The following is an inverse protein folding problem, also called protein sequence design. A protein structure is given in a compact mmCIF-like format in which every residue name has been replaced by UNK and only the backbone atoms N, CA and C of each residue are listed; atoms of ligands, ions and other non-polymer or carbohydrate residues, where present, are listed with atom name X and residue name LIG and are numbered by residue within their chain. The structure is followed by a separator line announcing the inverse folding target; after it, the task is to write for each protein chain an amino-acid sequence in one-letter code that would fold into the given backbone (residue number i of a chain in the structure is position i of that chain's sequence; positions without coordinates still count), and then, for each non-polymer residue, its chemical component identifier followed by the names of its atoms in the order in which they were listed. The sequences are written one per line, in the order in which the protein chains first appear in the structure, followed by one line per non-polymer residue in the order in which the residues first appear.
data_IF_166993808899
#
_entry.id   IF_166993808899
#
_cell.length_a   1.000
_cell.length_b   1.000
_cell.length_c   1.000
_cell.angle_alpha   90.00
_cell.angle_beta   90.00
_cell.angle_gamma   90.00
#
_symmetry.space_group_name_H-M   'P 1'
#
loop_
_entity.id
_entity.type
_entity.pdbx_description
1 polymer ?
#
# COMPACT_ATOMS: atom_id res chain seq x y z
N UNK A 1 6.36 18.49 11.92
CA UNK A 1 6.16 17.89 11.38
C UNK A 1 6.58 17.83 9.70
N UNK A 2 7.25 16.98 8.56
CA UNK A 2 7.58 17.68 7.58
C UNK A 2 6.61 17.44 6.08
N UNK A 3 5.85 17.94 5.89
CA UNK A 3 5.27 17.79 4.37
C UNK A 3 6.31 17.38 3.53
N UNK A 4 7.24 17.87 3.31
CA UNK A 4 8.37 17.36 2.09
C UNK A 4 8.79 16.12 2.83
N UNK A 5 8.66 15.84 3.27
CA UNK A 5 9.11 14.31 3.71
C UNK A 5 8.20 13.07 3.38
N UNK A 6 6.86 13.74 3.72
CA UNK A 6 5.45 12.80 3.20
C UNK A 6 5.32 12.85 1.76
N UNK A 7 5.61 13.69 1.23
CA UNK A 7 5.08 14.10 -0.13
C UNK A 7 6.40 13.10 -0.86
N UNK A 8 7.93 13.17 0.05
CA UNK A 8 9.07 12.45 -0.88
C UNK A 8 8.90 11.07 -0.88
N UNK A 9 8.00 10.71 0.52
CA UNK A 9 7.60 8.84 0.50
C UNK A 9 6.66 8.60 -0.33
N UNK A 10 5.43 9.26 -0.48
CA UNK A 10 4.39 9.15 -1.34
C UNK A 10 4.94 9.71 -2.96
N UNK A 11 6.00 10.02 -3.26
CA UNK A 11 6.57 10.22 -4.33
C UNK A 11 6.56 8.73 -5.39
N UNK A 12 6.02 8.66 -6.51
CA UNK A 12 6.03 7.67 -7.02
C UNK A 12 7.54 6.88 -7.71
N UNK A 13 7.80 8.52 -7.78
CA UNK A 13 9.68 8.67 -7.98
C UNK A 13 10.27 7.68 -7.07
N UNK A 14 10.10 7.59 -6.23
CA UNK A 14 10.91 7.00 -5.05
C UNK A 14 11.20 5.47 -5.31
N UNK A 15 12.55 5.05 -5.22
CA UNK A 15 12.80 3.92 -5.72
C UNK A 15 12.40 2.53 -4.83
N UNK A 16 11.30 2.64 -4.59
CA UNK A 16 10.82 1.52 -3.77
C UNK A 16 9.81 0.58 -4.49
N UNK A 17 10.22 -0.10 -5.49
CA UNK A 17 10.01 -0.69 -6.47
C UNK A 17 8.30 -0.61 -7.07
N UNK A 18 7.74 -0.01 -6.45
CA UNK A 18 6.21 0.26 -6.46
C UNK A 18 5.26 0.79 -8.12
N UNK A 19 6.73 1.38 -8.88
CA UNK A 19 6.39 1.22 -10.34
C UNK A 19 6.26 -0.14 -11.27
N UNK A 20 6.85 -0.98 -10.60
CA UNK A 20 6.97 -2.61 -11.32
C UNK A 20 5.83 -3.57 -10.72
N UNK A 21 4.56 -3.17 -9.76
CA UNK A 21 3.99 -3.72 -9.42
C UNK A 21 2.85 -3.11 -9.93
N UNK A 22 1.47 -3.69 -10.47
CA UNK A 22 0.10 -3.23 -10.67
C UNK A 22 -0.62 -3.16 -10.28
N UNK A 23 -0.71 -3.64 -8.76
CA UNK A 23 -1.60 -4.13 -7.74
C UNK A 23 -2.76 -4.86 -8.14
N UNK A 24 -2.63 -5.88 -8.79
CA UNK A 24 -3.85 -6.70 -9.66
C UNK A 24 -4.45 -6.01 -10.80
N UNK A 25 -4.25 -4.83 -11.12
CA UNK A 25 -4.97 -4.46 -12.47
C UNK A 25 -4.91 -5.06 -13.64
N UNK A 26 -3.41 -5.51 -13.44
CA UNK A 26 -2.88 -6.59 -14.70
C UNK A 26 -4.10 -7.79 -15.14
N UNK A 27 -3.97 -8.25 -14.03
CA UNK A 27 -4.87 -9.41 -13.98
C UNK A 27 -6.34 -8.68 -14.55
N UNK A 28 -6.48 -8.07 -14.28
CA UNK A 28 -8.05 -7.07 -13.75
C UNK A 28 -8.14 -7.24 -15.45
N UNK A 29 -6.92 -5.95 -16.24
CA UNK A 29 -7.24 -5.83 -17.93
C UNK A 29 -7.60 -7.00 -18.59
N UNK A 30 -6.58 -8.12 -18.21
CA UNK A 30 -6.67 -9.15 -18.99
C UNK A 30 -7.81 -10.07 -19.11
N UNK A 31 -8.82 -10.04 -17.79
CA UNK A 31 -9.35 -10.57 -17.95
C UNK A 31 -10.81 -9.87 -18.17
N UNK A 32 -10.74 -8.74 -18.94
CA UNK A 32 -11.06 -7.59 -19.46
C UNK A 32 -12.28 -6.92 -18.63
N UNK A 33 -12.13 -6.69 -17.39
CA UNK A 33 -12.76 -6.25 -16.45
C UNK A 33 -12.50 -4.84 -16.32
N UNK A 34 -11.33 -4.19 -16.71
CA UNK A 34 -10.74 -3.17 -16.92
C UNK A 34 -10.36 -2.24 -17.98
N UNK A 35 -10.91 -2.11 -18.87
CA UNK A 35 -11.04 -1.26 -20.60
C UNK A 35 -11.03 0.38 -20.31
N UNK A 36 -11.92 0.86 -19.45
CA UNK A 36 -11.81 2.27 -19.77
C UNK A 36 -12.11 2.98 -18.24
N UNK A 37 -12.05 4.14 -17.84
CA UNK A 37 -12.13 4.93 -17.36
C UNK A 37 -12.93 4.91 -15.67
N UNK A 38 -14.37 4.85 -16.37
CA UNK A 38 -15.53 4.09 -15.26
C UNK A 38 -15.23 3.01 -14.99
N UNK A 39 -14.47 1.41 -15.55
CA UNK A 39 -13.88 0.71 -14.87
C UNK A 39 -12.90 0.73 -13.82
N UNK A 40 -12.10 1.88 -14.56
CA UNK A 40 -10.74 2.17 -13.75
C UNK A 40 -11.17 2.54 -12.42
N UNK A 41 -12.23 3.15 -12.51
CA UNK A 41 -12.87 4.07 -10.92
C UNK A 41 -13.31 3.04 -10.12
N UNK A 42 -14.57 1.99 -10.86
CA UNK A 42 -14.75 1.28 -9.88
C UNK A 42 -13.16 -0.17 -9.31
N UNK A 43 -12.62 -0.28 -10.11
CA UNK A 43 -11.28 -1.31 -10.01
C UNK A 43 -10.58 -0.27 -8.50
N UNK A 44 -10.31 0.72 -8.94
CA UNK A 44 -10.06 1.61 -8.05
C UNK A 44 -10.34 1.72 -6.42
N UNK A 45 -11.91 2.10 -6.55
CA UNK A 45 -13.32 2.26 -5.77
C UNK A 45 -12.79 1.08 -4.65
N UNK A 46 -13.41 0.03 -5.05
CA UNK A 46 -13.45 -1.56 -4.61
C UNK A 46 -11.71 -1.77 -3.88
N UNK A 47 -11.13 -1.43 -4.31
CA UNK A 47 -8.86 -1.77 -3.62
C UNK A 47 -9.31 -0.41 -3.03
N UNK A 48 -9.45 0.63 -2.77
CA UNK A 48 -9.20 1.71 -2.08
C UNK A 48 -10.22 1.11 -0.55
N UNK A 49 -11.64 0.53 -0.81
CA UNK A 49 -12.47 0.34 0.51
C UNK A 49 -12.54 -0.56 0.58
N UNK A 50 -11.30 -1.69 0.47
CA UNK A 50 -10.75 -2.70 1.04
C UNK A 50 -9.61 -3.10 1.57
N UNK A 51 -8.89 -3.37 0.62
CA UNK A 51 -7.32 -3.91 1.05
C UNK A 51 -6.64 -2.51 1.05
N UNK A 52 -6.87 -1.43 0.59
CA UNK A 52 -6.36 0.03 0.81
C UNK A 52 -6.42 0.69 1.81
N UNK A 53 -8.22 0.25 2.98
CA UNK A 53 -8.59 0.79 3.86
C UNK A 53 -7.43 -0.16 5.22
N UNK A 54 -7.67 -1.38 4.85
CA UNK A 54 -6.45 -2.05 5.58
C UNK A 54 -5.50 -1.52 5.36
N UNK A 55 -4.33 -1.78 4.53
CA UNK A 55 -3.11 -0.63 4.53
C UNK A 55 -3.15 0.43 5.25
N UNK A 56 -4.00 1.33 4.73
CA UNK A 56 -4.13 2.23 5.42
C UNK A 56 -3.93 2.31 6.85
N UNK A 57 -4.78 1.78 7.33
CA UNK A 57 -4.63 1.15 8.51
C UNK A 57 -3.55 0.63 9.94
N UNK A 58 -3.38 0.20 8.99
CA UNK A 58 -2.09 -0.86 9.40
C UNK A 58 -0.53 0.78 8.93
N UNK A 59 -0.53 1.31 8.49
CA UNK A 59 0.48 2.25 8.08
C UNK A 59 -0.19 3.23 9.28
N UNK A 60 -0.99 3.58 9.43
CA UNK A 60 -0.95 4.41 10.86
C UNK A 60 -0.83 3.96 11.78
N UNK A 61 -1.27 2.44 12.12
CA UNK A 61 -1.15 1.63 13.84
C UNK A 61 0.51 1.80 13.77
N UNK A 62 1.07 1.35 12.65
CA UNK A 62 3.12 1.49 12.76
C UNK A 62 3.39 2.63 13.27
N UNK A 63 2.96 4.04 12.72
CA UNK A 63 3.03 5.20 13.18
C UNK A 63 2.95 5.40 15.11
N UNK A 64 2.02 4.53 15.74
CA UNK A 64 1.22 4.84 17.19
C UNK A 64 1.78 3.73 17.64
N UNK A 65 2.11 2.88 17.14
CA UNK A 65 3.50 1.88 17.98
C UNK A 65 4.73 2.85 18.55
N UNK A 66 5.12 3.81 17.72
CA UNK A 66 5.85 4.87 18.13
C UNK A 66 7.52 4.39 17.78
N UNK A 67 8.67 4.42 18.73
CA UNK A 67 10.13 4.30 17.88
C UNK A 67 10.46 3.48 17.77
N UNK A 68 10.33 2.30 19.38
CA UNK A 68 10.91 1.39 19.49
C UNK A 68 10.49 0.45 19.79
N UNK A 69 9.01 -0.30 19.65
CA UNK A 69 8.00 -1.38 19.79
C UNK A 69 8.79 -2.06 18.59
N UNK A 70 9.46 -2.82 18.76
CA UNK A 70 9.73 -4.24 17.91
C UNK A 70 8.68 -5.51 18.41
N UNK A 71 8.10 -5.11 19.24
CA UNK A 71 6.96 -6.33 19.76
C UNK A 71 5.62 -5.73 18.79
N UNK A 72 5.42 -4.39 18.83
CA UNK A 72 4.25 -3.93 18.41
C UNK A 72 4.39 -3.76 16.59
N UNK A 73 5.70 -3.65 15.80
CA UNK A 73 5.82 -4.32 14.40
C UNK A 73 5.70 -5.48 14.34
N UNK A 74 5.76 -6.49 14.89
CA UNK A 74 6.13 -7.79 14.87
C UNK A 74 4.50 -8.14 15.03
N UNK A 75 3.64 -8.18 15.83
CA UNK A 75 2.75 -8.17 16.16
C UNK A 75 1.38 -7.51 14.72
N UNK A 76 1.71 -6.32 14.27
CA UNK A 76 1.21 -5.77 13.28
C UNK A 76 1.61 -6.30 11.77
N UNK A 77 2.81 -6.72 11.92
CA UNK A 77 3.25 -7.73 10.80
C UNK A 77 2.89 -8.89 10.57
N UNK A 78 2.61 -10.16 11.96
CA UNK A 78 1.62 -10.67 11.72
C UNK A 78 -0.02 -10.94 11.43
N UNK A 79 -0.05 -9.90 12.39
CA UNK A 79 -1.49 -9.44 11.80
C UNK A 79 -1.92 -9.16 10.69
N UNK A 80 -1.37 -8.08 10.01
CA UNK A 80 -1.01 -7.99 8.06
C UNK A 80 -1.06 -9.66 7.51
N UNK A 81 -0.31 -9.93 7.79
CA UNK A 81 -0.14 -11.55 7.09
C UNK A 81 -1.00 -12.39 7.01
N UNK A 82 -2.01 -12.35 8.21
CA UNK A 82 -2.98 -13.48 8.44
C UNK A 82 -4.19 -13.08 7.81
N UNK A 83 -4.28 -11.53 7.14
CA UNK A 83 -5.35 -10.93 7.03
C UNK A 83 -4.91 -10.84 5.26
N UNK A 84 -3.93 -11.28 5.11
CA UNK A 84 -3.62 -11.44 2.98
C UNK A 84 -3.00 -12.60 2.96
N UNK A 85 -4.72 -13.44 2.72
CA UNK A 85 -4.83 -14.93 2.51
C UNK A 85 -3.65 -15.50 1.03
N UNK A 86 -3.80 -14.72 0.31
CA UNK A 86 -2.39 -14.91 -0.96
C UNK A 86 -1.31 -15.23 -0.76
N UNK A 87 -0.41 -15.81 -0.77
CA UNK A 87 0.70 -16.45 -0.75
C UNK A 87 1.73 -15.10 -1.63
N UNK A 88 1.10 -14.99 -3.00
CA UNK A 88 1.69 -14.34 -3.46
C UNK A 88 1.86 -12.91 -3.25
N UNK A 89 0.35 -12.23 -2.93
CA UNK A 89 0.71 -11.16 -2.50
C UNK A 89 1.31 -10.84 -0.90
N UNK A 90 1.55 -11.77 -0.66
CA UNK A 90 2.35 -11.76 0.74
C UNK A 90 4.13 -11.47 0.57
N UNK A 91 4.17 -12.30 -0.38
CA UNK A 91 5.67 -11.82 -1.44
C UNK A 91 5.80 -11.04 -1.89
N UNK A 92 4.84 -9.92 -2.81
CA UNK A 92 4.93 -9.02 -3.28
C UNK A 92 4.49 -7.59 -2.18
N UNK A 93 4.25 -7.89 -0.89
CA UNK A 93 3.81 -6.87 -0.10
C UNK A 93 5.32 -6.70 0.44
N UNK A 94 6.18 -8.14 0.70
CA UNK A 94 7.35 -8.22 1.70
C UNK A 94 8.35 -7.59 0.64
N UNK A 95 8.10 -8.19 -0.58
CA UNK A 95 8.94 -7.01 -0.95
C UNK A 95 9.04 -5.61 -1.36
N UNK A 96 8.02 -4.85 -1.65
CA UNK A 96 8.04 -3.57 -1.30
C UNK A 96 8.27 -3.19 0.03
N UNK A 97 7.86 -3.40 0.99
CA UNK A 97 8.25 -3.31 2.41
C UNK A 97 9.87 -3.10 2.22
N UNK A 98 10.73 -4.28 2.06
CA UNK A 98 12.13 -4.48 1.84
C UNK A 98 12.71 -3.10 1.24
N UNK A 99 12.02 -2.99 0.17
CA UNK A 99 12.96 -2.16 -0.88
C UNK A 99 12.73 -0.57 -0.37
N UNK A 100 11.52 -0.60 0.42
CA UNK A 100 10.92 0.80 0.66
C UNK A 100 11.86 1.55 1.88
N UNK A 101 12.08 -0.06 2.91
CA UNK A 101 13.13 0.36 4.04
C UNK A 101 14.82 0.80 3.24
N UNK A 102 14.97 -0.28 2.71
CA UNK A 102 16.44 0.71 1.51
C UNK A 102 16.45 2.14 1.07
N UNK A 103 15.16 2.00 0.08
CA UNK A 103 15.01 3.43 0.00
C UNK A 103 15.58 4.82 0.78
N UNK A 104 14.52 4.21 2.01
CA UNK A 104 14.04 5.58 2.93
C UNK A 104 15.44 5.64 3.53
N UNK A 105 15.90 4.57 4.18
CA UNK A 105 17.29 4.29 4.68
C UNK A 105 18.73 5.27 4.48
N UNK A 106 18.66 5.48 2.59
CA UNK A 106 19.27 6.55 2.36
C UNK A 106 19.00 8.13 2.77
N UNK A 107 18.28 8.65 3.05
CA UNK A 107 18.05 10.07 4.06
C UNK A 107 17.64 9.88 5.36
N UNK A 108 17.05 8.65 5.75
CA UNK A 108 16.34 8.74 6.86
C UNK A 108 17.31 7.72 7.62
N UNK A 109 17.34 7.61 8.85
CA UNK A 109 17.54 6.52 10.50
C UNK A 109 16.79 6.95 11.35
N UNK A 110 16.95 6.03 12.33
CA UNK A 110 15.71 5.42 13.63
C UNK A 110 15.74 4.28 13.81
N UNK A 111 15.48 3.87 15.04
CA UNK A 111 14.93 3.07 16.16
C UNK A 111 13.44 2.06 15.18
N UNK A 112 12.42 3.05 14.34
CA UNK A 112 11.15 2.24 13.60
C UNK A 112 12.17 1.72 12.95
N UNK A 113 12.78 2.19 11.78
CA UNK A 113 13.62 1.27 10.69
C UNK A 113 13.98 0.41 11.17
N UNK A 114 14.74 0.25 11.83
CA UNK A 114 15.81 -1.08 12.69
C UNK A 114 14.55 -2.00 13.16
N UNK A 115 13.52 -1.79 13.84
CA UNK A 115 12.64 -2.81 14.31
C UNK A 115 12.13 -3.06 13.28
N UNK A 116 11.55 -2.29 12.18
CA UNK A 116 10.18 -2.49 11.13
C UNK A 116 11.64 -3.58 10.33
N UNK A 117 12.57 -3.09 10.11
CA UNK A 117 13.80 -4.28 9.41
C UNK A 117 13.85 -5.58 9.99
N UNK A 118 13.62 -5.77 11.27
CA UNK A 118 13.85 -6.88 11.71
C UNK A 118 13.08 -7.66 12.23
N UNK A 119 11.39 -7.72 12.03
CA UNK A 119 10.26 -8.40 12.10
C UNK A 119 10.19 -9.54 11.57
N UNK A 120 10.85 -9.63 10.71
CA UNK A 120 11.16 -10.94 9.29
C UNK A 120 11.79 -10.84 8.33
N UNK A 121 12.67 -11.82 8.22
CA UNK A 121 13.75 -12.08 7.44
C UNK A 121 13.55 -11.64 5.60
N UNK A 122 12.71 -12.00 5.29
CA UNK A 122 11.83 -11.18 3.95
C UNK A 122 11.52 -9.90 3.55
N UNK A 123 11.85 -8.91 5.39
CA UNK A 123 11.16 -7.71 5.64
C UNK A 123 10.09 -7.23 5.62
N UNK A 124 9.38 -6.32 6.79
CA UNK A 124 7.87 -6.16 6.84
C UNK A 124 7.12 -6.13 5.71
N UNK A 125 5.98 -6.18 5.96
CA UNK A 125 4.89 -5.88 4.98
C UNK A 125 4.86 -4.63 4.64
N UNK A 126 4.34 -4.17 3.54
CA UNK A 126 4.50 -2.66 2.87
C UNK A 126 4.18 -1.56 3.81
N UNK A 127 3.07 -1.62 4.47
CA UNK A 127 2.39 -1.22 4.97
C UNK A 127 2.91 -0.64 6.34
N UNK A 128 3.63 -1.76 6.82
CA UNK A 128 4.19 -1.60 8.26
C UNK A 128 5.58 -0.28 7.57
N UNK A 129 6.34 -1.05 6.98
CA UNK A 129 7.42 -0.05 6.17
C UNK A 129 7.37 1.14 5.97
N UNK A 130 5.93 1.30 5.94
CA UNK A 130 5.39 2.89 5.09
C UNK A 130 5.53 3.48 6.64
N UNK A 131 4.89 2.90 7.60
CA UNK A 131 4.63 3.46 9.02
C UNK A 131 6.07 4.01 9.66
N UNK A 132 6.53 3.11 9.67
CA UNK A 132 7.68 3.20 10.22
C UNK A 132 8.83 3.94 9.08
N UNK A 133 8.78 4.59 8.36
CA UNK A 133 9.19 5.70 7.22
C UNK A 133 9.15 6.80 7.70
N UNK A 134 7.54 6.79 7.64
CA UNK A 134 6.68 8.57 8.20
C UNK A 134 6.81 8.40 9.53
N UNK A 135 7.65 7.52 10.75
CA UNK A 135 7.64 7.84 12.04
C UNK A 135 9.52 8.28 11.69
N UNK A 136 10.13 7.75 11.18
CA UNK A 136 11.69 8.03 10.97
C UNK A 136 11.39 9.82 10.52
N UNK A 137 10.92 9.96 9.43
CA UNK A 137 10.64 11.32 8.90
C UNK A 137 9.50 12.63 9.72
N UNK A 138 9.38 11.97 10.36
CA UNK A 138 8.76 12.63 11.49
C UNK A 138 7.37 13.62 10.93
N UNK A 139 6.19 12.74 10.04
CA UNK A 139 5.30 12.50 9.77
C UNK A 139 4.30 12.55 10.88
N UNK A 140 3.18 13.09 10.56
CA UNK A 140 1.59 12.95 11.54
C UNK A 140 0.60 11.42 10.55
N UNK A 141 0.03 11.38 11.75
CA UNK A 141 -0.73 10.08 11.88
C UNK A 141 -1.59 10.07 10.94
N UNK A 142 -2.56 11.23 10.89
CA UNK A 142 -3.83 11.92 9.49
C UNK A 142 -2.87 11.65 8.17
N UNK A 143 -1.54 12.39 8.01
CA UNK A 143 -0.89 12.50 6.93
C UNK A 143 -0.50 10.91 6.36
N UNK A 144 0.06 10.03 7.24
CA UNK A 144 0.42 8.42 6.85
C UNK A 144 -1.13 8.14 6.44
N UNK A 145 -2.28 7.71 7.11
CA UNK A 145 -3.41 7.20 6.52
C UNK A 145 -3.70 7.96 5.50
N UNK A 146 -3.78 8.91 5.10
CA UNK A 146 -4.01 9.72 3.83
C UNK A 146 -3.08 8.97 2.67
N UNK A 147 -1.55 9.33 3.26
CA UNK A 147 -0.94 9.22 1.77
C UNK A 147 -0.34 7.81 1.56
N UNK A 148 -1.46 6.70 2.65
CA UNK A 148 -1.61 5.35 2.35
C UNK A 148 -2.29 4.91 1.43
N UNK A 149 -3.71 5.71 2.01
CA UNK A 149 -4.96 5.65 1.10
C UNK A 149 -4.52 6.34 -0.54
N UNK A 150 -4.09 7.40 -0.67
CA UNK A 150 -3.54 7.76 -1.62
C UNK A 150 -2.27 6.69 -3.11
N UNK A 151 -1.56 6.46 -2.00
CA UNK A 151 -1.23 5.51 -2.48
C UNK A 151 -1.02 4.14 -3.19
N UNK A 152 -2.77 3.44 -2.28
CA UNK A 152 -3.31 2.36 -2.63
C UNK A 152 -3.71 2.39 -4.42
N UNK A 153 -4.06 3.77 -4.56
CA UNK A 153 -4.62 4.12 -5.86
C UNK A 153 -3.93 4.61 -6.79
N UNK A 154 -2.92 5.63 -6.86
CA UNK A 154 -1.83 5.78 -7.31
C UNK A 154 -1.15 4.92 -8.33
N UNK A 155 -0.87 3.89 -7.08
CA UNK A 155 0.18 2.63 -7.81
C UNK A 155 -0.56 2.25 -9.48
N UNK A 156 -1.82 1.33 -9.01
CA UNK A 156 -2.07 0.76 -9.75
C UNK A 156 -2.77 1.86 -11.18
N UNK A 157 -3.01 3.10 -11.04
CA UNK A 157 -3.68 4.24 -11.78
C UNK A 157 -2.54 4.96 -12.69
N UNK A 158 -1.38 4.28 -12.30
CA UNK A 158 -0.41 4.62 -13.32
C UNK A 158 0.33 3.69 -14.01
N UNK A 159 -0.34 2.31 -13.40
CA UNK A 159 -0.08 0.87 -14.44
C UNK A 159 -1.38 0.70 -15.54
N UNK A 160 -2.60 1.62 -15.57
CA UNK A 160 -3.73 1.82 -16.39
C UNK A 160 -2.97 2.01 -17.95
N UNK A 161 -2.33 3.57 -17.85
CA UNK A 161 -1.93 3.72 -19.21
C UNK A 161 -0.90 3.13 -20.06
N UNK A 162 -0.22 2.37 -19.49
CA UNK A 162 0.78 0.85 -19.91
C UNK A 162 -0.08 -0.22 -20.67
N UNK A 163 -1.14 -0.66 -19.49
CA UNK A 163 -1.84 -1.74 -20.11
C UNK A 163 -3.09 -1.39 -20.68
N UNK A 164 -3.80 -0.64 -20.90
CA UNK A 164 -4.86 -0.29 -21.67
C UNK A 164 -4.79 1.10 -22.70
N UNK A 165 -3.66 1.68 -22.45
CA UNK A 165 -3.47 2.54 -23.55
C UNK A 165 -4.69 4.12 -23.42
N UNK A 166 -5.07 4.06 -22.09
CA UNK A 166 -6.28 5.03 -21.39
C UNK A 166 -5.29 6.42 -21.01
N UNK A 167 -5.83 7.07 -22.16
CA UNK A 167 -5.37 8.89 -21.82
C UNK A 167 -4.91 9.15 -20.25
N UNK A 168 -3.74 9.63 -20.05
CA UNK A 168 -3.19 10.16 -18.99
C UNK A 168 -4.19 11.25 -18.53
N UNK A 169 -4.89 12.24 -18.83
CA UNK A 169 -5.62 12.72 -18.30
C UNK A 169 -7.16 12.17 -17.85
N UNK A 170 -7.10 11.39 -18.67
CA UNK A 170 -8.15 10.83 -17.62
C UNK A 170 -8.39 9.82 -16.47
N UNK A 171 -7.26 9.05 -16.99
CA UNK A 171 -6.57 8.84 -15.17
C UNK A 171 -6.70 9.90 -13.87
N UNK A 172 -6.31 11.24 -14.83
CA UNK A 172 -5.98 11.83 -13.63
C UNK A 172 -7.54 12.42 -13.28
N UNK A 173 -8.40 12.30 -13.96
CA UNK A 173 -9.79 12.56 -13.45
C UNK A 173 -9.98 11.16 -12.48
N UNK A 174 -10.12 10.22 -12.58
CA UNK A 174 -10.18 9.66 -12.12
C UNK A 174 -9.89 9.21 -10.52
N UNK A 175 -8.52 9.30 -10.47
CA UNK A 175 -8.05 9.99 -8.88
C UNK A 175 -8.24 11.03 -8.23
N UNK A 176 -8.85 12.21 -9.39
CA UNK A 176 -9.40 13.31 -8.45
C UNK A 176 -10.88 13.09 -7.92
N UNK A 177 -11.87 12.47 -8.76
CA UNK A 177 -12.93 12.21 -8.41
C UNK A 177 -13.00 11.18 -7.23
N UNK A 178 -11.89 10.39 -6.83
CA UNK A 178 -11.73 9.30 -5.48
C UNK A 178 -11.57 10.29 -4.58
N UNK A 179 -11.12 11.63 -4.66
CA UNK A 179 -11.51 12.19 -3.25
C UNK A 179 -11.64 12.15 -1.78
N UNK A 180 -13.26 12.14 -2.13
CA UNK A 180 -13.82 11.99 -1.03
C UNK A 180 -13.61 10.54 -0.22
N UNK A 181 -13.34 9.58 -1.27
CA UNK A 181 -13.65 8.00 -0.89
C UNK A 181 -11.92 7.94 -0.15
N UNK A 182 -10.92 8.90 -0.83
CA UNK A 182 -9.61 8.58 -0.12
C UNK A 182 -9.75 9.06 1.46
N UNK A 183 -10.57 10.37 1.39
CA UNK A 183 -10.85 11.10 2.92
C UNK A 183 -11.31 9.66 3.72
N UNK A 184 -12.56 9.48 3.28
CA UNK A 184 -13.31 8.58 4.39
C UNK A 184 -12.15 7.27 4.75
N UNK A 185 -11.52 6.84 3.07
CA UNK A 185 -11.17 5.58 4.30
C UNK A 185 -9.96 6.02 5.20
N UNK A 186 -8.93 7.53 4.81
CA UNK A 186 -8.19 7.54 5.53
C UNK A 186 -8.48 8.09 7.10
N UNK A 187 -9.96 8.37 7.54
CA UNK A 187 -10.55 8.56 8.52
C UNK A 187 -10.75 7.12 9.11
N UNK A 188 -11.39 6.40 8.72
CA UNK A 188 -11.82 5.46 9.01
C UNK A 188 -10.69 4.58 9.53
N UNK A 189 -9.29 4.88 8.40
CA UNK A 189 -8.44 4.27 9.12
C UNK A 189 -7.45 4.69 10.17
N UNK A 190 -7.21 6.23 10.29
CA UNK A 190 -6.83 6.53 11.89
C UNK A 190 -7.69 6.14 12.86
N UNK A 191 -9.08 6.11 12.30
CA UNK A 191 -10.10 5.84 13.43
C UNK A 191 -9.65 4.31 14.42
N UNK A 192 -9.16 3.12 13.60
CA UNK A 192 -9.09 2.25 13.46
C UNK A 192 -7.87 2.00 14.14
N UNK A 193 -7.03 2.66 13.51
CA UNK A 193 -5.48 2.72 14.30
C UNK A 193 -4.70 3.42 15.66
N UNK A 194 -6.88 3.77 16.22
CA UNK A 194 -6.59 3.87 17.91
C UNK A 194 -6.90 2.79 19.13
N UNK A 195 -7.63 1.90 18.21
CA UNK A 195 -8.17 0.99 18.94
C UNK A 195 -6.46 -0.06 19.04
N UNK A 196 -6.99 -1.32 19.05
CA UNK A 196 -6.43 -2.12 19.42
C UNK A 196 -6.07 -3.06 18.63
N UNK A 197 -4.86 -3.70 18.20
CA UNK A 197 -4.17 -4.35 16.55
C UNK A 197 -5.36 -5.25 16.13
N UNK A 198 -5.95 -6.30 16.81
CA UNK A 198 -6.38 -7.45 16.58
C UNK A 198 -7.60 -6.59 16.40
N UNK A 199 -8.49 -5.57 16.14
CA UNK A 199 -9.00 -4.83 15.85
C UNK A 199 -9.09 -4.08 14.48
N UNK A 200 -8.31 -4.09 14.30
CA UNK A 200 -7.53 -3.32 12.53
C UNK A 200 -8.41 -3.97 11.66
N UNK A 201 -9.11 -3.17 10.74
CA UNK A 201 -10.03 -3.81 9.36
C UNK A 201 -9.26 -4.87 9.24
N UNK A 202 -10.02 -5.87 8.64
CA UNK A 202 -9.89 -7.26 8.27
C UNK A 202 -10.40 -7.42 6.79
N UNK A 203 -10.98 -6.39 6.00
CA UNK A 203 -11.42 -6.65 4.52
C UNK A 203 -10.34 -7.18 3.68
N UNK A 204 -11.00 -7.76 3.27
CA UNK A 204 -10.36 -9.02 2.00
C UNK A 204 -10.82 -8.51 0.78
N UNK A 205 -9.96 -8.65 -0.19
CA UNK A 205 -10.06 -8.59 -1.77
C UNK A 205 -10.45 -10.08 -2.39
N UNK A 206 -10.76 -10.63 -2.15
CA UNK A 206 -11.06 -12.17 -2.96
C UNK A 206 -10.54 -12.45 -4.10
N UNK A 207 -10.98 -11.49 -5.08
CA UNK A 207 -10.52 -11.68 -6.33
C UNK A 207 -9.27 -11.03 -6.83
N UNK A 208 -8.86 -9.74 -6.31
CA UNK A 208 -6.81 -9.89 -6.11
C UNK A 208 -6.62 -10.61 -5.31
N UNK A 209 -7.10 -11.43 -4.48
CA UNK A 209 -6.31 -12.78 -3.97
C UNK A 209 -6.31 -13.55 -5.03
N UNK A 210 -7.15 -14.41 -5.51
CA UNK A 210 -7.20 -15.09 -6.61
C UNK A 210 -6.60 -15.07 -7.74
N UNK A 211 -6.49 -13.44 -8.46
CA UNK A 211 -5.67 -13.36 -9.11
C UNK A 211 -4.42 -12.68 -9.15
N UNK A 212 -4.05 -12.78 -8.04
CA UNK A 212 -2.49 -12.69 -7.44
C UNK A 212 -2.07 -14.05 -7.64
N UNK A 213 -2.35 -14.69 -7.34
CA UNK A 213 -1.81 -16.56 -7.14
C UNK A 213 -2.04 -16.79 -9.14
N UNK A 214 -3.24 -16.50 -9.70
CA UNK A 214 -2.89 -16.96 -10.96
C UNK A 214 -1.68 -15.70 -12.08
N UNK A 215 -1.61 -14.91 -11.48
CA UNK A 215 -0.94 -13.95 -11.85
C UNK A 215 0.80 -14.21 -11.81
N UNK A 216 1.24 -15.13 -10.27
CA UNK A 216 2.00 -15.72 -10.62
C UNK A 216 2.85 -16.47 -11.04
N UNK A 217 1.94 -17.53 -11.66
CA UNK A 217 2.04 -18.18 -12.61
C UNK A 217 1.83 -18.05 -14.22
N UNK A 218 1.61 -16.77 -14.74
CA UNK A 218 1.81 -15.99 -15.81
C UNK A 218 3.22 -16.50 -16.23
N UNK A 219 4.15 -16.99 -17.58
CA UNK A 219 5.02 -17.03 -18.39
C UNK A 219 5.71 -15.44 -18.77
N UNK A 220 4.37 -14.89 -19.72
CA UNK A 220 4.82 -13.05 -20.10
C UNK A 220 3.68 -12.54 -18.62
N UNK A 221 4.41 -11.38 -18.34
CA UNK A 221 3.70 -10.19 -17.48
C UNK A 221 4.39 -9.18 -17.41
N UNK A 222 3.93 -8.04 -17.77
CA UNK A 222 4.79 -6.46 -17.81
C UNK A 222 5.09 -6.02 -16.78
N UNK A 223 4.18 -6.26 -15.01
CA UNK A 223 4.33 -6.45 -14.18
C UNK A 223 4.69 -7.56 -12.98
N UNK A 224 5.81 -7.04 -12.05
CA UNK A 224 6.07 -8.19 -11.30
C UNK A 224 4.87 -8.87 -10.45
N UNK A 225 3.81 -8.16 -10.23
CA UNK A 225 2.33 -8.43 -9.40
C UNK A 225 0.95 -8.03 -9.78
#
# INVERSE_FOLDING_TARGET
MSLIALLMLADSRLPAGTHAHSGGLEAAVTAERVRHADELYEFLLGRLTTIGLVGAAFSAAALTAGPAGLADFAELDAEFDARSPSPAQRRASRALGRQLLRAVGAGWSGPALTAAAAVHPNGPHQPIAFGAACVAAGVCAQDVAMAAALSSVTGPASAATRLIGIDPDAVTAVLAALEPSIRDTADAAMKAALGPISELPSFSAPRLDISAEHHSTWEVRLFAS
#
